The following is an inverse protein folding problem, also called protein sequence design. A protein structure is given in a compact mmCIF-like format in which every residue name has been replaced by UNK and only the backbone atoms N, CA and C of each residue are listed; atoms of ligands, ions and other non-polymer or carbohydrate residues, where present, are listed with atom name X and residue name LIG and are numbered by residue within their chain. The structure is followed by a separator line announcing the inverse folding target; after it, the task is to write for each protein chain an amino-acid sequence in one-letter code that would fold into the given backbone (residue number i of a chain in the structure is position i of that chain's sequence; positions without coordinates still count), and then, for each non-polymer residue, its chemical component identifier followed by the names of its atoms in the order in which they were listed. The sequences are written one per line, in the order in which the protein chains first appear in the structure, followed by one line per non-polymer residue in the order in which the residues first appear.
data_IF_717686143050
#
_entry.id   IF_717686143050
#
_cell.length_a   1.000
_cell.length_b   1.000
_cell.length_c   1.000
_cell.angle_alpha   90.00
_cell.angle_beta   90.00
_cell.angle_gamma   90.00
#
_symmetry.space_group_name_H-M   'P 1'
#
loop_
_entity.id
_entity.type
_entity.pdbx_description
1 polymer ?
#
# COMPACT_ATOMS: atom_id res chain seq x y z
N UNK A 1 77.78 -35.90 42.95
CA UNK A 1 76.76 -35.23 43.96
C UNK A 1 77.04 -33.77 42.91
N UNK A 2 75.29 -32.99 42.46
CA UNK A 2 74.46 -33.38 42.24
C UNK A 2 73.19 -33.20 41.23
N UNK A 3 73.05 -34.56 40.47
CA UNK A 3 71.82 -33.94 39.32
C UNK A 3 70.72 -33.11 40.02
N UNK A 4 70.25 -32.24 39.04
CA UNK A 4 68.99 -31.79 38.86
C UNK A 4 68.21 -32.58 38.59
N UNK A 5 66.57 -32.51 39.16
CA UNK A 5 65.38 -33.17 38.78
C UNK A 5 64.66 -33.01 37.60
N UNK A 6 64.36 -33.53 36.75
CA UNK A 6 64.09 -33.17 35.74
C UNK A 6 62.00 -32.77 35.49
N UNK A 7 61.52 -32.30 36.75
CA UNK A 7 60.19 -32.27 37.02
C UNK A 7 59.82 -31.22 37.53
N UNK A 8 60.40 -29.83 37.41
CA UNK A 8 60.38 -28.22 37.35
C UNK A 8 59.92 -28.05 36.57
N UNK A 9 60.61 -28.15 35.34
CA UNK A 9 60.24 -27.41 33.61
C UNK A 9 59.10 -26.76 33.38
N UNK A 10 57.71 -28.02 32.89
CA UNK A 10 57.00 -28.24 32.66
C UNK A 10 55.93 -26.82 33.72
N UNK A 11 56.11 -26.56 34.38
CA UNK A 11 54.65 -26.15 35.83
C UNK A 11 55.25 -24.43 35.37
N UNK A 12 56.60 -24.36 34.80
CA UNK A 12 57.32 -22.49 34.71
C UNK A 12 56.68 -22.07 33.40
N UNK A 13 56.66 -22.68 31.89
CA UNK A 13 55.76 -22.85 31.15
C UNK A 13 54.42 -22.54 31.12
N UNK A 14 53.23 -23.16 31.80
CA UNK A 14 52.36 -23.53 32.01
C UNK A 14 51.49 -22.09 32.51
N UNK A 15 52.55 -21.40 33.84
CA UNK A 15 52.11 -20.27 34.09
C UNK A 15 52.41 -19.14 33.61
N UNK A 16 53.40 -19.16 32.65
CA UNK A 16 53.60 -18.07 31.35
C UNK A 16 52.65 -17.93 30.92
N UNK A 17 51.40 -19.06 30.31
CA UNK A 17 51.12 -19.27 29.12
C UNK A 17 49.39 -18.67 29.25
N UNK A 18 49.05 -19.21 30.59
CA UNK A 18 47.92 -18.41 31.09
C UNK A 18 47.83 -17.04 31.74
N UNK A 19 49.07 -16.51 31.48
CA UNK A 19 48.81 -14.65 31.89
C UNK A 19 49.01 -13.70 30.60
N UNK A 20 49.43 -14.69 29.41
CA UNK A 20 48.84 -14.14 28.06
C UNK A 20 47.60 -14.00 27.63
N UNK A 21 46.80 -14.71 28.40
CA UNK A 21 45.50 -14.65 27.93
C UNK A 21 44.56 -13.86 28.30
N UNK A 22 44.78 -12.77 29.04
CA UNK A 22 44.13 -11.56 29.53
C UNK A 22 43.91 -10.24 28.75
N UNK A 23 44.91 -9.99 27.72
CA UNK A 23 44.56 -9.20 26.75
C UNK A 23 43.05 -9.33 26.12
N UNK A 24 42.18 -9.24 26.97
CA UNK A 24 40.95 -8.54 26.62
C UNK A 24 41.06 -7.42 25.73
N UNK A 25 41.54 -7.24 24.54
CA UNK A 25 41.20 -5.70 24.21
C UNK A 25 40.14 -5.68 23.85
N UNK A 26 39.51 -4.63 25.22
CA UNK A 26 38.83 -3.69 24.79
C UNK A 26 38.93 -2.84 24.15
N UNK A 27 38.32 -2.73 22.54
CA UNK A 27 38.05 -1.48 21.70
C UNK A 27 37.46 -0.24 22.45
N UNK A 28 38.78 0.40 23.31
CA UNK A 28 37.64 1.54 24.24
C UNK A 28 37.44 2.42 23.08
N UNK A 29 35.53 2.26 22.48
CA UNK A 29 35.45 3.04 22.05
C UNK A 29 35.43 4.54 22.07
N UNK A 30 36.40 5.41 22.12
CA UNK A 30 36.47 6.75 22.55
C UNK A 30 34.88 7.70 22.63
N UNK A 31 35.02 8.79 22.90
CA UNK A 31 33.92 9.60 23.43
C UNK A 31 33.25 10.21 21.95
N UNK A 32 34.11 10.45 21.17
CA UNK A 32 33.87 11.07 20.07
C UNK A 32 33.61 9.96 18.77
N UNK A 33 33.85 8.65 19.14
CA UNK A 33 33.68 7.43 18.08
C UNK A 33 31.95 7.24 18.20
N UNK A 34 31.49 7.21 19.56
CA UNK A 34 30.24 7.12 20.26
C UNK A 34 29.52 8.08 19.67
N UNK A 35 30.04 9.85 19.53
CA UNK A 35 29.19 11.07 18.99
C UNK A 35 29.12 10.75 17.64
N UNK A 36 30.12 10.12 16.84
CA UNK A 36 29.92 9.36 15.60
C UNK A 36 28.77 8.86 14.96
N UNK A 37 28.56 7.56 15.84
CA UNK A 37 28.06 6.50 15.32
C UNK A 37 26.50 7.00 16.05
N UNK A 38 26.31 7.71 16.88
CA UNK A 38 25.26 8.01 17.48
C UNK A 38 24.65 9.32 16.20
N UNK A 39 25.02 9.89 15.31
CA UNK A 39 24.80 11.08 14.65
C UNK A 39 24.90 10.26 13.60
N UNK A 40 25.24 9.28 13.29
CA UNK A 40 24.56 8.30 11.71
C UNK A 40 23.36 7.84 12.26
N UNK A 41 22.99 7.03 13.47
CA UNK A 41 21.81 6.71 13.62
C UNK A 41 21.02 7.84 13.64
N UNK A 42 21.47 9.18 13.77
CA UNK A 42 20.15 10.31 13.97
C UNK A 42 19.69 10.30 12.63
N UNK A 43 20.89 10.61 11.50
CA UNK A 43 20.93 10.75 10.06
C UNK A 43 19.86 10.06 9.67
N UNK A 44 19.57 8.76 9.88
CA UNK A 44 19.43 7.43 9.35
C UNK A 44 17.96 7.56 9.62
N UNK A 45 17.41 8.00 10.68
CA UNK A 45 16.05 8.32 11.14
C UNK A 45 15.27 9.29 10.59
N UNK A 46 16.13 10.45 10.64
CA UNK A 46 15.49 11.80 9.77
C UNK A 46 15.24 11.14 8.38
N UNK A 47 16.26 10.60 7.57
CA UNK A 47 15.94 10.27 6.49
C UNK A 47 14.85 9.47 6.00
N UNK A 48 14.67 8.27 6.85
CA UNK A 48 13.26 7.53 7.13
C UNK A 48 12.27 8.05 7.18
N UNK A 49 12.12 8.84 8.17
CA UNK A 49 10.91 10.45 8.50
C UNK A 49 10.56 11.09 7.82
N UNK A 50 11.55 11.39 6.69
CA UNK A 50 11.78 12.32 5.43
C UNK A 50 10.51 11.53 4.47
N UNK A 51 11.41 10.25 4.37
CA UNK A 51 10.42 9.62 3.01
C UNK A 51 9.35 9.16 3.61
N UNK A 52 9.09 8.91 4.47
CA UNK A 52 7.35 8.61 5.10
C UNK A 52 6.67 9.40 4.66
N UNK A 53 7.51 11.26 5.60
CA UNK A 53 6.45 12.41 5.14
C UNK A 53 5.94 12.90 3.36
N UNK A 54 7.23 12.00 2.56
CA UNK A 54 7.21 12.48 0.87
C UNK A 54 5.94 11.32 0.79
N UNK A 55 5.99 10.34 1.26
CA UNK A 55 5.08 9.30 0.48
C UNK A 55 3.53 9.76 1.11
N UNK A 56 3.63 10.35 2.43
CA UNK A 56 2.12 10.73 2.91
C UNK A 56 1.81 12.17 2.09
N UNK A 57 2.55 12.36 1.38
CA UNK A 57 2.40 13.90 0.61
C UNK A 57 2.01 14.03 -0.64
N UNK A 58 2.39 12.52 -0.83
CA UNK A 58 1.50 12.11 -2.59
C UNK A 58 -0.04 12.28 -2.60
N UNK A 59 0.14 13.27 -3.92
CA UNK A 59 -1.16 13.57 -4.52
C UNK A 59 -1.98 11.92 -4.92
N UNK A 60 -3.02 11.48 -4.13
CA UNK A 60 -3.62 10.85 -4.40
C UNK A 60 -4.87 9.88 -4.06
N UNK A 61 -5.26 11.13 -2.59
CA UNK A 61 -6.63 10.64 -1.81
C UNK A 61 -7.13 11.49 -2.19
N UNK A 62 -8.52 10.71 -2.77
CA UNK A 62 -9.51 11.83 -3.60
C UNK A 62 -10.20 12.60 -2.47
N UNK A 63 -10.56 14.04 -2.74
CA UNK A 63 -11.25 15.26 -2.35
C UNK A 63 -12.52 14.51 -2.69
N UNK A 64 -13.47 13.70 -1.37
CA UNK A 64 -14.95 13.66 -1.74
C UNK A 64 -15.89 14.38 -1.56
N UNK A 65 -16.10 15.02 -2.77
CA UNK A 65 -16.60 16.02 -3.21
C UNK A 65 -18.36 15.94 -1.68
N UNK A 66 -18.83 16.97 -1.29
CA UNK A 66 -19.76 16.42 -0.82
C UNK A 66 -20.96 15.81 -1.74
N UNK A 67 -21.98 15.09 -1.22
CA UNK A 67 -22.88 14.97 -2.24
C UNK A 67 -23.96 15.83 -1.99
N UNK A 68 -24.13 16.38 -3.18
CA UNK A 68 -25.49 17.17 -2.84
C UNK A 68 -26.66 16.53 -2.08
N UNK A 69 -27.63 16.96 -1.17
CA UNK A 69 -28.85 15.72 -1.22
C UNK A 69 -29.24 16.05 -2.47
N UNK A 70 -29.75 14.57 -3.05
CA UNK A 70 -30.29 14.42 -4.27
C UNK A 70 -31.89 15.02 -4.29
N UNK A 71 -32.95 15.48 -4.67
CA UNK A 71 -33.90 15.27 -4.54
C UNK A 71 -34.49 14.12 -4.28
N UNK A 72 -35.79 13.59 -3.51
CA UNK A 72 -36.32 11.92 -3.43
C UNK A 72 -36.91 12.08 -5.05
N UNK A 73 -36.68 11.36 -5.42
CA UNK A 73 -36.93 10.74 -7.00
C UNK A 73 -38.21 10.32 -7.00
N UNK A 74 -39.20 10.97 -7.57
CA UNK A 74 -40.65 10.72 -7.45
C UNK A 74 -40.88 9.45 -8.41
N UNK A 75 -40.14 8.80 -9.27
CA UNK A 75 -40.69 7.80 -9.75
C UNK A 75 -39.51 7.15 -10.11
N UNK A 76 -39.00 5.66 -9.72
CA UNK A 76 -38.23 4.38 -9.77
C UNK A 76 -38.31 3.67 -10.56
N UNK A 77 -37.28 2.70 -11.46
CA UNK A 77 -37.52 1.63 -11.81
C UNK A 77 -37.30 0.30 -11.14
N UNK A 78 -38.13 -0.67 -10.72
CA UNK A 78 -37.68 -1.84 -10.05
C UNK A 78 -36.72 -2.76 -10.70
N UNK A 79 -35.65 -2.82 -10.53
CA UNK A 79 -33.73 -3.60 -11.18
C UNK A 79 -34.23 -5.06 -10.14
N UNK A 80 -34.10 -5.96 -11.24
CA UNK A 80 -34.34 -7.45 -10.59
C UNK A 80 -32.99 -7.67 -11.47
N UNK A 81 -32.07 -7.85 -12.28
CA UNK A 81 -30.80 -8.17 -12.35
C UNK A 81 -30.05 -7.12 -13.31
N UNK A 82 -28.82 -7.15 -12.81
CA UNK A 82 -27.90 -6.14 -13.04
C UNK A 82 -26.63 -6.87 -14.03
N UNK A 83 -26.25 -6.42 -15.20
CA UNK A 83 -25.11 -7.27 -15.50
C UNK A 83 -24.09 -5.75 -16.07
N UNK A 84 -22.88 -5.84 -15.49
CA UNK A 84 -21.65 -5.26 -15.28
C UNK A 84 -20.97 -5.72 -16.67
N UNK A 85 -21.03 -4.75 -17.54
CA UNK A 85 -20.03 -5.25 -18.72
C UNK A 85 -18.75 -4.02 -19.03
N UNK A 86 -17.79 -5.39 -19.68
CA UNK A 86 -16.42 -4.36 -19.97
C UNK A 86 -15.47 -4.45 -18.75
N UNK A 87 -15.91 -5.24 -17.79
CA UNK A 87 -15.40 -4.94 -16.09
C UNK A 87 -13.91 -6.45 -16.13
N UNK A 88 -13.13 -6.45 -17.18
CA UNK A 88 -12.81 -7.63 -16.99
C UNK A 88 -11.22 -7.40 -16.03
N UNK A 89 -10.88 -6.79 -15.36
CA UNK A 89 -10.02 -6.66 -14.38
C UNK A 89 -11.06 -6.97 -12.57
N UNK A 90 -12.10 -7.43 -13.02
CA UNK A 90 -13.19 -7.84 -11.75
C UNK A 90 -13.80 -9.28 -11.75
N UNK A 91 -13.24 -9.90 -10.76
CA UNK A 91 -13.65 -11.10 -10.93
C UNK A 91 -15.16 -11.35 -10.96
N UNK A 92 -15.61 -12.56 -10.47
CA UNK A 92 -17.35 -12.48 -10.69
C UNK A 92 -17.71 -12.26 -9.38
N UNK A 93 -16.99 -12.55 -8.58
CA UNK A 93 -17.26 -12.76 -6.76
C UNK A 93 -17.62 -11.19 -6.33
N UNK A 94 -16.25 -10.18 -7.08
CA UNK A 94 -16.22 -9.10 -6.69
C UNK A 94 -17.15 -7.76 -7.71
N UNK A 95 -17.25 -8.34 -8.12
CA UNK A 95 -18.84 -7.92 -9.60
C UNK A 95 -20.00 -8.65 -8.45
N UNK A 96 -20.48 -9.36 -7.64
CA UNK A 96 -21.52 -10.05 -7.67
C UNK A 96 -21.77 -8.81 -5.77
N UNK A 97 -20.15 -8.99 -5.34
CA UNK A 97 -20.42 -8.01 -3.90
C UNK A 97 -20.95 -6.58 -4.41
N UNK A 98 -20.30 -6.20 -5.31
CA UNK A 98 -20.31 -4.49 -5.45
C UNK A 98 -21.50 -4.19 -6.19
N UNK A 99 -22.45 -5.31 -6.64
CA UNK A 99 -23.61 -4.68 -6.86
C UNK A 99 -24.96 -5.34 -5.98
N UNK A 100 -24.95 -6.31 -5.42
CA UNK A 100 -25.95 -7.07 -4.63
C UNK A 100 -26.63 -5.62 -3.93
N UNK A 101 -26.28 -4.50 -2.89
CA UNK A 101 -27.03 -3.56 -2.57
C UNK A 101 -27.49 -3.06 -3.09
N UNK A 102 -27.87 -3.52 -5.07
CA UNK A 102 -28.35 -2.59 -5.94
C UNK A 102 -29.57 -3.24 -6.61
N UNK A 103 -29.89 -5.08 -6.09
CA UNK A 103 -30.30 -5.64 -7.09
C UNK A 103 -31.67 -6.07 -6.28
N UNK A 104 -32.72 -6.20 -6.80
CA UNK A 104 -34.28 -6.43 -6.16
C UNK A 104 -34.40 -4.92 -6.10
N UNK A 105 -34.08 -3.91 -6.08
CA UNK A 105 -34.24 -2.22 -5.35
C UNK A 105 -35.28 -1.74 -6.51
N UNK A 106 -35.83 -0.58 -6.26
CA UNK A 106 -36.43 0.11 -7.06
C UNK A 106 -35.62 1.32 -6.86
N UNK A 107 -34.60 1.74 -7.87
CA UNK A 107 -33.49 2.56 -8.13
C UNK A 107 -34.25 3.85 -8.99
N UNK A 108 -34.27 5.23 -8.55
CA UNK A 108 -34.13 6.32 -8.66
C UNK A 108 -32.70 6.86 -10.18
N UNK A 109 -33.24 8.06 -10.60
CA UNK A 109 -31.78 8.39 -10.66
C UNK A 109 -30.72 8.60 -9.74
N UNK A 110 -30.94 9.31 -8.63
CA UNK A 110 -30.24 9.18 -7.86
C UNK A 110 -29.28 7.91 -7.54
N UNK A 111 -30.04 7.25 -7.05
CA UNK A 111 -29.47 5.44 -6.78
C UNK A 111 -28.98 5.00 -7.84
N UNK A 112 -29.07 5.21 -9.53
CA UNK A 112 -28.54 4.67 -10.21
C UNK A 112 -27.13 5.01 -10.36
N UNK A 113 -27.00 7.01 -10.00
CA UNK A 113 -25.73 7.52 -10.01
C UNK A 113 -24.80 7.10 -8.99
N UNK A 114 -25.62 6.75 -7.51
CA UNK A 114 -24.77 6.18 -6.93
C UNK A 114 -24.23 4.92 -7.05
N UNK A 115 -24.68 3.95 -7.80
CA UNK A 115 -24.22 2.34 -8.17
C UNK A 115 -23.11 3.07 -9.36
N UNK A 116 -22.90 4.02 -10.11
CA UNK A 116 -22.50 4.26 -11.38
C UNK A 116 -20.80 4.65 -10.05
N UNK A 117 -21.20 5.58 -9.40
CA UNK A 117 -20.03 5.90 -8.03
C UNK A 117 -19.43 4.80 -7.70
N UNK A 118 -19.98 3.90 -7.10
CA UNK A 118 -19.40 2.77 -6.26
C UNK A 118 -18.99 2.16 -6.95
N UNK A 119 -19.39 1.55 -8.26
CA UNK A 119 -18.34 0.95 -9.44
C UNK A 119 -17.09 1.50 -10.06
N UNK A 120 -17.10 2.92 -10.28
CA UNK A 120 -16.06 4.13 -10.20
C UNK A 120 -15.02 3.96 -9.26
N UNK A 121 -15.09 4.47 -8.03
CA UNK A 121 -14.90 4.44 -6.83
C UNK A 121 -14.06 3.03 -6.43
N UNK A 122 -14.89 1.55 -6.43
CA UNK A 122 -14.43 0.23 -6.63
C UNK A 122 -12.69 0.47 -7.20
N UNK A 123 -12.80 0.94 -8.92
CA UNK A 123 -11.71 0.93 -9.80
C UNK A 123 -10.66 1.77 -9.05
N UNK A 124 -10.90 2.92 -8.78
CA UNK A 124 -10.00 3.92 -8.25
C UNK A 124 -9.07 3.76 -6.76
N UNK A 125 -10.32 2.91 -5.74
CA UNK A 125 -9.35 2.18 -4.91
C UNK A 125 -8.15 0.81 -5.12
N UNK A 126 -8.51 0.08 -6.22
CA UNK A 126 -7.86 -0.44 -7.51
C UNK A 126 -6.72 0.13 -8.30
N UNK A 127 -6.26 1.24 -7.68
CA UNK A 127 -5.12 1.88 -8.31
C UNK A 127 -5.72 1.96 -9.83
N UNK A 128 -7.05 1.73 -10.35
CA UNK A 128 -7.26 1.81 -12.00
C UNK A 128 -8.34 3.27 -11.92
N UNK A 129 -6.95 4.29 -11.86
CA UNK A 129 -7.49 5.75 -11.90
C UNK A 129 -8.61 6.03 -12.90
N UNK A 130 -7.50 5.62 -14.55
CA UNK A 130 -8.41 6.00 -15.44
C UNK A 130 -9.23 5.17 -16.18
N UNK A 131 -10.14 4.39 -15.06
CA UNK A 131 -11.62 3.40 -15.70
C UNK A 131 -12.60 4.48 -15.17
N UNK A 132 -13.71 3.97 -15.77
CA UNK A 132 -14.98 4.78 -15.18
C UNK A 132 -16.28 3.96 -15.74
N UNK A 133 -17.34 3.75 -14.99
CA UNK A 133 -18.49 3.65 -14.76
C UNK A 133 -19.72 4.57 -15.55
N UNK A 134 -20.91 3.46 -16.69
CA UNK A 134 -21.84 4.00 -17.49
C UNK A 134 -22.92 3.66 -17.80
N UNK A 135 -23.97 4.11 -17.92
CA UNK A 135 -25.12 3.86 -18.13
C UNK A 135 -25.44 4.16 -19.26
N UNK A 136 -25.35 3.00 -20.46
CA UNK A 136 -25.87 3.10 -21.92
C UNK A 136 -27.37 3.19 -22.02
N UNK A 137 -28.21 3.34 -23.28
CA UNK A 137 -29.20 3.91 -23.25
C UNK A 137 -29.88 2.68 -23.48
N UNK A 138 -30.81 2.17 -22.46
CA UNK A 138 -32.05 1.58 -22.39
C UNK A 138 -33.42 1.40 -21.94
N UNK A 139 -34.36 0.28 -21.87
CA UNK A 139 -35.25 0.29 -21.59
C UNK A 139 -35.19 -0.54 -20.55
N UNK A 140 -35.43 -0.34 -18.98
CA UNK A 140 -35.36 -0.23 -17.36
C UNK A 140 -37.08 -1.41 -17.39
N UNK A 141 -37.95 -1.35 -18.53
CA UNK A 141 -39.19 -1.92 -17.88
C UNK A 141 -39.42 -3.19 -17.50
N UNK A 142 -38.12 -3.98 -17.85
CA UNK A 142 -38.41 -5.20 -17.65
C UNK A 142 -37.33 -6.12 -15.98
N UNK A 143 -36.79 -4.75 -16.02
CA UNK A 143 -35.58 -4.74 -14.60
C UNK A 143 -34.57 -5.42 -14.94
N UNK A 144 -34.14 -4.84 -15.67
CA UNK A 144 -32.69 -5.72 -16.40
C UNK A 144 -31.65 -4.63 -16.69
N UNK A 145 -30.51 -4.49 -15.49
CA UNK A 145 -29.81 -3.18 -16.00
C UNK A 145 -28.45 -3.60 -16.28
N UNK A 146 -28.32 -2.79 -17.65
CA UNK A 146 -26.84 -2.88 -17.90
C UNK A 146 -25.89 -1.72 -17.99
N UNK A 147 -24.78 -2.13 -16.91
CA UNK A 147 -24.04 -1.18 -16.69
C UNK A 147 -22.55 -1.26 -17.42
N UNK A 148 -21.94 -0.17 -18.51
CA UNK A 148 -20.76 -0.31 -19.17
C UNK A 148 -19.75 0.03 -18.22
N UNK A 149 -18.59 -0.83 -18.02
CA UNK A 149 -17.35 -0.05 -17.80
C UNK A 149 -16.65 -0.17 -19.03
N UNK A 150 -15.69 1.48 -18.85
CA UNK A 150 -14.16 1.70 -19.73
C UNK A 150 -12.99 1.43 -18.80
N UNK A 151 -12.62 0.18 -19.43
CA UNK A 151 -11.25 0.69 -18.23
C UNK A 151 -10.39 1.27 -18.98
N UNK A 152 -10.09 2.44 -18.99
CA UNK A 152 -8.52 3.35 -19.47
C UNK A 152 -7.47 2.28 -19.57
N UNK A 153 -6.80 2.55 -20.78
CA UNK A 153 -5.67 2.17 -20.62
C UNK A 153 -4.15 3.37 -21.40
N UNK A 154 -3.42 3.76 -20.63
CA UNK A 154 -2.15 4.58 -20.92
C UNK A 154 -1.82 4.13 -22.08
N UNK A 155 -1.84 4.80 -23.54
CA UNK A 155 -1.22 5.11 -24.95
C UNK A 155 0.13 5.34 -24.78
N UNK A 156 0.28 6.45 -24.42
CA UNK A 156 1.88 7.16 -24.46
C UNK A 156 2.07 8.01 -22.81
N UNK A 157 3.11 8.14 -22.67
CA UNK A 157 3.67 9.53 -21.76
C UNK A 157 4.54 10.09 -22.54
N UNK A 158 4.29 11.62 -22.48
CA UNK A 158 5.71 12.15 -23.37
C UNK A 158 6.10 13.24 -22.34
N UNK A 159 6.95 13.41 -22.32
CA UNK A 159 7.81 14.55 -21.16
C UNK A 159 7.89 15.58 -21.67
N UNK A 160 8.18 16.41 -21.07
CA UNK A 160 8.11 17.80 -21.64
C UNK A 160 9.27 17.78 -21.50
N UNK A 161 10.53 17.70 -22.29
CA UNK A 161 11.81 18.34 -21.97
C UNK A 161 12.30 19.51 -21.66
N UNK A 162 12.52 20.06 -20.33
CA UNK A 162 12.95 21.12 -20.34
C UNK A 162 14.26 22.04 -20.34
N UNK A 163 14.86 21.79 -21.64
CA UNK A 163 15.70 22.33 -22.11
C UNK A 163 16.11 23.51 -21.19
#
# INVERSE_FOLDING_TARGET
MHLPTPWTRPFLCLTLLCLSALDGAFAATNPGDQDLIRDRQNRLLEEQQRRLQELKELPGKEVKPAAPVAPVDTRCFPIQTIELNGADSLSGAQRERLLEPFIDQCLGVSQLNDLLKVVTDHYIDKGLVTSRAYLPQQDLSKGHLQVLVVEGKLERLKGVDNS
#
